data_IF_124743155455
#
_entry.id   IF_124743155455
#
_cell.length_a   1.000
_cell.length_b   1.000
_cell.length_c   1.000
_cell.angle_alpha   90.00
_cell.angle_beta   90.00
_cell.angle_gamma   90.00
#
_symmetry.space_group_name_H-M   'P 1'
#
loop_
_entity.id
_entity.type
_entity.pdbx_description
1 polymer ?
#
# COMPACT_ATOMS: atom_id res chain seq x y z
N UNK A 1 -10.56 -4.68 8.01
CA UNK A 1 -9.80 -4.07 9.83
C UNK A 1 -9.62 -5.05 10.31
N UNK A 2 -9.24 -6.63 10.46
CA UNK A 2 -8.42 -7.18 11.35
C UNK A 2 -6.99 -7.09 11.25
N UNK A 3 -6.64 -7.21 10.21
CA UNK A 3 -4.87 -7.05 9.65
C UNK A 3 -4.74 -5.35 10.35
N UNK A 4 -4.81 -4.39 10.08
CA UNK A 4 -4.79 -2.63 11.13
C UNK A 4 -4.40 -3.26 12.13
N UNK A 5 -5.61 -3.59 13.03
CA UNK A 5 -5.48 -4.20 14.38
C UNK A 5 -4.42 -5.02 14.94
N UNK A 6 -4.35 -6.22 13.54
CA UNK A 6 -2.98 -6.90 14.30
C UNK A 6 -1.58 -6.43 14.14
N UNK A 7 -1.44 -5.02 13.19
CA UNK A 7 -0.44 -4.16 12.93
C UNK A 7 -0.22 -3.39 13.81
N UNK A 8 -1.29 -2.92 14.59
CA UNK A 8 -1.18 -1.91 15.90
C UNK A 8 -0.76 -2.51 17.02
N UNK A 9 -0.97 -3.90 16.78
CA UNK A 9 -0.38 -4.63 18.05
C UNK A 9 1.42 -4.71 18.43
N UNK A 10 2.30 -4.47 17.02
CA UNK A 10 3.33 -4.79 16.80
C UNK A 10 4.17 -3.41 16.35
N UNK A 11 3.17 -2.23 16.21
CA UNK A 11 3.75 -1.41 15.91
C UNK A 11 4.24 -0.47 16.68
N UNK A 12 5.06 -0.49 17.71
CA UNK A 12 5.95 0.05 18.84
C UNK A 12 7.02 -0.60 18.51
N UNK A 13 7.10 -2.04 18.05
CA UNK A 13 8.52 -2.38 17.52
C UNK A 13 9.29 -2.69 16.16
N UNK A 14 8.22 -2.35 15.22
CA UNK A 14 8.03 -2.00 13.90
C UNK A 14 8.97 -0.21 13.61
N UNK A 15 8.23 1.22 14.69
CA UNK A 15 8.12 2.02 14.57
C UNK A 15 9.80 2.65 14.51
N UNK A 16 10.55 2.01 15.25
CA UNK A 16 11.77 2.69 15.16
C UNK A 16 13.00 2.16 14.22
N UNK A 17 12.02 1.42 13.60
CA UNK A 17 12.70 1.52 12.21
C UNK A 17 12.53 1.56 10.46
N UNK A 18 11.45 2.38 11.08
CA UNK A 18 10.96 2.96 9.88
C UNK A 18 11.47 4.40 9.49
N UNK A 19 11.61 3.95 7.46
CA UNK A 19 12.51 5.32 7.12
C UNK A 19 11.63 6.72 7.21
N UNK A 20 10.78 6.70 7.09
CA UNK A 20 9.72 7.67 7.00
C UNK A 20 8.44 8.31 7.78
N UNK A 21 7.87 7.42 8.77
CA UNK A 21 6.72 7.37 9.29
C UNK A 21 5.49 7.36 9.00
N UNK A 22 5.30 6.85 7.81
CA UNK A 22 4.23 6.33 7.15
C UNK A 22 3.91 5.20 7.34
N UNK A 23 2.81 4.23 6.85
CA UNK A 23 2.03 3.61 6.75
C UNK A 23 1.81 3.20 5.55
N UNK A 24 1.46 1.65 5.55
CA UNK A 24 1.35 0.90 3.74
C UNK A 24 0.52 0.13 3.96
N UNK A 25 -0.27 -0.02 3.28
CA UNK A 25 -1.33 -0.97 2.83
C UNK A 25 -1.04 -1.59 1.60
N UNK A 26 -0.52 -2.90 1.68
CA UNK A 26 0.36 -3.04 -0.03
C UNK A 26 -0.18 -4.55 -0.06
N UNK A 27 -1.00 -4.40 -1.33
CA UNK A 27 -1.51 -5.35 -2.28
C UNK A 27 -0.42 -5.99 -3.48
N UNK A 28 0.10 -7.06 -3.24
CA UNK A 28 0.93 -7.77 -3.96
C UNK A 28 -0.27 -8.42 -5.40
N UNK A 29 0.85 -9.02 -6.27
CA UNK A 29 0.60 -9.42 -7.56
C UNK A 29 -0.41 -10.44 -7.33
N UNK A 30 -1.64 -10.35 -7.84
CA UNK A 30 -2.39 -11.91 -7.43
C UNK A 30 -1.73 -13.15 -8.13
N UNK A 31 -2.07 -13.75 -7.28
CA UNK A 31 -1.90 -15.56 -7.96
C UNK A 31 -3.07 -16.12 -9.00
N UNK A 32 -2.39 -16.97 -9.85
CA UNK A 32 -3.54 -17.47 -10.71
C UNK A 32 -4.94 -17.76 -10.56
N UNK A 33 -5.32 -18.31 -9.26
CA UNK A 33 -6.72 -18.04 -8.45
C UNK A 33 -7.39 -16.66 -8.13
N UNK A 34 -6.54 -15.86 -8.35
CA UNK A 34 -7.35 -14.32 -8.33
C UNK A 34 -7.03 -13.60 -6.65
N UNK A 35 -6.41 -14.91 -6.10
CA UNK A 35 -5.99 -14.27 -4.42
C UNK A 35 -4.91 -13.14 -4.50
N UNK A 36 -5.11 -12.72 -3.54
CA UNK A 36 -4.17 -11.64 -3.91
C UNK A 36 -3.17 -11.75 -2.37
N UNK A 37 -2.05 -11.47 -1.99
CA UNK A 37 -1.71 -10.87 -0.55
C UNK A 37 -1.51 -9.56 -0.46
N UNK A 38 -2.12 -9.08 0.64
CA UNK A 38 -2.02 -7.97 1.58
C UNK A 38 -1.04 -7.90 2.88
N UNK A 39 -0.46 -6.86 2.90
CA UNK A 39 0.47 -6.51 3.96
C UNK A 39 0.30 -5.11 4.57
N UNK A 40 0.48 -5.08 5.99
CA UNK A 40 0.56 -3.62 6.34
C UNK A 40 1.56 -3.71 7.05
N UNK A 41 2.33 -2.56 6.51
CA UNK A 41 3.74 -2.23 7.30
C UNK A 41 4.19 -0.39 7.11
N UNK A 42 5.60 -0.27 7.73
CA UNK A 42 6.06 0.82 7.20
C UNK A 42 6.91 0.17 6.57
N UNK A 43 7.75 1.72 5.62
CA UNK A 43 9.03 1.38 4.88
C UNK A 43 10.29 1.44 5.92
N UNK A 44 10.76 0.24 5.86
CA UNK A 44 12.34 -0.04 6.39
C UNK A 44 13.36 -0.23 6.10
N UNK A 45 14.69 0.12 6.53
CA UNK A 45 15.75 -0.46 5.66
C UNK A 45 15.98 -1.69 4.95
N UNK A 46 16.91 -1.78 4.44
CA UNK A 46 17.08 -3.46 4.01
C UNK A 46 17.62 -4.32 4.56
N UNK A 47 18.42 -3.85 5.21
CA UNK A 47 18.86 -4.69 6.32
C UNK A 47 18.82 -4.61 7.76
N UNK A 48 16.77 -4.89 7.90
CA UNK A 48 15.94 -4.75 8.81
C UNK A 48 15.66 -5.86 9.32
N UNK A 49 16.18 -6.58 10.55
CA UNK A 49 15.30 -7.55 11.04
C UNK A 49 13.93 -7.93 11.58
N UNK A 50 13.08 -8.20 10.82
CA UNK A 50 11.95 -8.46 11.43
C UNK A 50 11.70 -8.90 12.74
N UNK A 51 10.72 -8.02 14.11
CA UNK A 51 10.21 -8.95 15.27
C UNK A 51 9.81 -10.09 15.01
N UNK A 52 9.80 -11.11 16.19
CA UNK A 52 8.90 -12.45 15.82
C UNK A 52 7.84 -12.21 15.05
N UNK A 53 6.78 -13.21 14.40
CA UNK A 53 5.39 -12.52 14.15
C UNK A 53 5.22 -11.75 12.42
N UNK A 54 6.09 -10.85 12.24
CA UNK A 54 6.45 -10.24 11.27
C UNK A 54 7.12 -10.32 10.27
N UNK A 55 6.73 -9.98 9.41
CA UNK A 55 7.84 -10.35 7.63
C UNK A 55 7.91 -8.50 7.21
N UNK A 56 9.34 -8.77 6.66
CA UNK A 56 9.65 -7.81 5.07
C UNK A 56 9.49 -8.40 4.28
N UNK A 57 8.81 -8.05 3.27
CA UNK A 57 8.17 -8.11 1.60
C UNK A 57 9.57 -6.88 0.73
N UNK A 58 9.86 -6.65 -0.09
CA UNK A 58 10.05 -6.02 -1.19
C UNK A 58 9.19 -5.47 -2.25
N UNK A 59 9.08 -4.39 -1.86
CA UNK A 59 8.09 -4.08 -2.96
C UNK A 59 8.86 -3.09 -4.42
N UNK A 60 8.60 -4.08 -5.43
CA UNK A 60 9.55 -4.06 -6.64
C UNK A 60 9.36 -2.03 -7.30
N UNK A 61 10.20 -1.42 -7.84
CA UNK A 61 10.14 -0.33 -8.15
C UNK A 61 9.47 -0.63 -9.40
N UNK A 62 8.39 0.57 -9.98
CA UNK A 62 7.44 0.18 -11.07
C UNK A 62 7.26 2.17 -11.23
N UNK A 63 6.53 2.52 -12.27
CA UNK A 63 5.88 3.92 -12.56
C UNK A 63 4.29 3.72 -12.06
N UNK A 64 4.16 4.70 -11.31
CA UNK A 64 2.69 4.50 -10.77
C UNK A 64 1.52 6.02 -11.39
N UNK A 65 0.70 5.69 -11.50
CA UNK A 65 -0.51 6.58 -10.92
C UNK A 65 -0.84 6.94 -9.82
N UNK A 66 -0.80 8.11 -9.35
CA UNK A 66 -1.15 8.49 -8.02
C UNK A 66 -2.30 9.37 -7.80
N UNK A 67 -3.37 8.97 -7.00
CA UNK A 67 -4.69 9.29 -6.39
C UNK A 67 -4.66 9.59 -5.14
N UNK A 68 -5.11 10.65 -4.26
CA UNK A 68 -5.17 11.29 -3.31
C UNK A 68 -6.82 10.70 -2.57
N UNK A 69 -7.30 10.43 -1.81
CA UNK A 69 -8.78 10.23 -1.41
C UNK A 69 -8.10 11.14 0.18
N UNK A 70 -9.20 10.81 1.09
CA UNK A 70 -9.56 10.54 2.42
C UNK A 70 -10.07 8.88 2.96
N UNK A 71 -9.86 8.95 3.84
CA UNK A 71 -9.41 7.28 4.27
C UNK A 71 -10.53 6.28 4.02
N UNK A 72 -12.31 7.42 4.32
CA UNK A 72 -12.96 7.01 4.04
C UNK A 72 -13.77 6.32 2.76
N UNK A 73 -13.14 7.36 1.70
CA UNK A 73 -12.96 7.02 0.35
C UNK A 73 -11.95 6.02 -0.63
N UNK A 74 -11.30 5.16 0.11
CA UNK A 74 -10.19 4.82 -0.16
C UNK A 74 -11.42 3.53 -1.05
N UNK A 75 -12.02 2.98 -0.85
CA UNK A 75 -12.89 2.31 -1.37
C UNK A 75 -13.58 2.53 -2.53
N UNK A 76 -14.56 3.65 -2.76
CA UNK A 76 -14.95 4.51 -3.73
C UNK A 76 -13.89 4.66 -4.32
N UNK A 77 -12.92 5.40 -4.70
CA UNK A 77 -11.40 6.02 -4.69
C UNK A 77 -10.99 4.49 -6.40
N UNK A 78 -11.01 3.36 -5.06
CA UNK A 78 -10.34 2.30 -5.89
C UNK A 78 -11.37 1.82 -7.28
N UNK A 79 -12.81 1.91 -6.94
CA UNK A 79 -14.13 2.22 -7.58
C UNK A 79 -14.25 2.55 -8.90
N UNK A 80 -13.77 4.15 -8.71
CA UNK A 80 -13.33 4.71 -10.05
C UNK A 80 -12.16 4.43 -10.85
N UNK A 81 -10.96 3.97 -10.07
CA UNK A 81 -9.66 3.57 -10.89
C UNK A 81 -9.77 2.84 -11.97
N UNK A 82 -10.19 1.79 -11.01
CA UNK A 82 -10.52 0.22 -12.03
C UNK A 82 -11.58 0.43 -12.82
N UNK A 83 -12.94 0.78 -12.78
CA UNK A 83 -14.25 0.89 -13.52
C UNK A 83 -14.05 2.22 -14.51
N UNK A 84 -13.74 3.11 -14.09
CA UNK A 84 -14.04 4.53 -14.85
C UNK A 84 -12.06 4.66 -15.77
N UNK A 85 -11.59 5.04 -15.04
CA UNK A 85 -10.21 5.35 -14.86
C UNK A 85 -9.20 5.00 -16.04
N UNK A 86 -9.09 4.06 -15.58
CA UNK A 86 -8.64 2.95 -16.24
C UNK A 86 -8.59 2.44 -17.76
N UNK A 87 -9.97 2.61 -18.22
CA UNK A 87 -10.96 2.27 -19.24
C UNK A 87 -10.77 3.60 -20.17
N UNK A 88 -10.84 5.27 -19.40
CA UNK A 88 -10.44 5.90 -20.23
C UNK A 88 -9.28 6.56 -20.41
N UNK A 89 -7.91 6.90 -19.92
CA UNK A 89 -7.08 7.14 -19.08
C UNK A 89 -6.07 7.16 -20.07
N UNK A 90 -6.24 5.86 -21.40
CA UNK A 90 -5.01 5.61 -21.83
C UNK A 90 -3.72 4.89 -21.19
N UNK A 91 -3.89 4.85 -20.26
CA UNK A 91 -2.67 3.87 -19.61
C UNK A 91 -3.11 2.24 -19.35
N UNK A 92 -2.38 1.48 -19.18
CA UNK A 92 -2.61 0.11 -18.98
C UNK A 92 -1.87 -0.14 -17.47
N UNK A 93 -2.15 -0.51 -16.76
CA UNK A 93 -2.09 -1.22 -15.77
C UNK A 93 -1.45 -2.48 -15.76
N UNK A 94 0.27 -2.51 -15.13
CA UNK A 94 0.94 -3.90 -14.81
C UNK A 94 0.27 -4.48 -13.44
N UNK A 95 -0.30 -5.66 -13.83
CA UNK A 95 -0.83 -6.73 -13.18
C UNK A 95 0.44 -7.55 -12.20
N UNK A 96 1.56 -7.17 -12.88
CA UNK A 96 3.03 -7.69 -11.71
C UNK A 96 3.51 -7.19 -10.65
N UNK A 97 2.86 -5.59 -10.45
CA UNK A 97 3.54 -4.88 -9.89
C UNK A 97 2.29 -5.00 -8.16
N UNK A 98 2.98 -4.31 -7.21
CA UNK A 98 2.38 -3.84 -6.07
C UNK A 98 1.22 -2.76 -6.56
N UNK A 99 -0.28 -3.06 -6.37
CA UNK A 99 -1.08 -1.56 -5.63
C UNK A 99 -0.73 -1.31 -4.28
N UNK A 100 -0.80 0.02 -3.95
CA UNK A 100 -0.77 0.19 -2.56
C UNK A 100 -1.01 2.01 -2.01
N UNK A 101 -1.68 1.42 -0.57
CA UNK A 101 -2.05 2.88 0.03
C UNK A 101 -0.97 3.11 0.94
N UNK A 102 -0.91 4.69 0.44
CA UNK A 102 0.38 5.38 1.35
C UNK A 102 -0.77 6.12 2.69
N UNK A 103 -0.43 5.97 3.76
CA UNK A 103 -1.10 6.98 4.77
C UNK A 103 -0.18 8.16 5.08
N UNK A 104 -0.48 8.46 5.72
CA UNK A 104 0.44 10.19 6.27
C UNK A 104 0.89 9.43 7.44
N UNK A 105 1.72 10.08 8.40
CA UNK A 105 2.09 9.83 9.58
C UNK A 105 1.11 10.52 10.24
N UNK A 106 1.30 9.34 11.74
CA UNK A 106 -0.12 9.29 12.54
C UNK A 106 -0.32 10.88 13.28
N UNK A 107 1.18 11.76 12.74
CA UNK A 107 0.64 13.11 13.56
C UNK A 107 0.28 14.25 12.77
N UNK A 108 -0.56 13.82 11.13
CA UNK A 108 -0.83 14.15 10.04
C UNK A 108 -2.43 14.13 9.76
N UNK A 109 -3.23 14.64 10.56
CA UNK A 109 -4.54 13.88 10.64
C UNK A 109 -5.47 14.27 9.01
N UNK A 110 -5.07 15.23 8.89
CA UNK A 110 -5.96 15.79 7.53
C UNK A 110 -4.96 15.85 6.12
N UNK A 111 -3.79 15.07 5.94
CA UNK A 111 -3.07 14.69 4.48
C UNK A 111 -4.00 13.24 4.22
N UNK A 112 -4.27 13.61 3.01
CA UNK A 112 -5.25 11.93 2.23
C UNK A 112 -4.29 11.06 2.21
N UNK A 113 -4.90 10.16 1.84
CA UNK A 113 -4.36 8.71 1.91
C UNK A 113 -3.90 8.46 0.17
N UNK A 114 -2.80 8.36 -0.22
CA UNK A 114 -1.97 7.98 -1.75
C UNK A 114 -2.53 6.84 -1.79
N UNK A 115 -3.15 6.61 -2.99
CA UNK A 115 -3.16 5.14 -3.76
C UNK A 115 -2.37 4.91 -5.06
N UNK A 116 -1.38 3.81 -5.02
CA UNK A 116 -0.68 4.14 -6.18
C UNK A 116 -0.96 2.60 -6.95
N UNK A 117 -1.43 3.14 -8.02
CA UNK A 117 -1.49 2.12 -9.20
C UNK A 117 -0.21 1.87 -10.28
N UNK A 118 0.43 0.63 -10.32
CA UNK A 118 1.44 0.86 -11.26
C UNK A 118 0.82 0.58 -12.61
N UNK A 119 1.94 1.03 -13.28
CA UNK A 119 1.86 1.42 -15.17
C UNK A 119 3.05 0.81 -15.62
N UNK A 120 2.33 0.00 -16.37
CA UNK A 120 3.11 -0.76 -18.02
C UNK A 120 3.94 0.55 -18.63
N UNK A 121 5.41 -0.25 -19.01
CA UNK A 121 6.31 0.85 -19.58
C UNK A 121 6.04 1.21 -20.95
#
# INVERSE_FOLDING_TARGET
MAIWKQFEACQAEISPHSLDARYYGVSFAAAPDGSFDYLVGMIVGKESTPPEGVQVREVPAATYAVFACEVHAIGPTYGHIFGEWRAASGYEVDPTKCVFEQYPPATETNAPVLIHVPLRE
#
